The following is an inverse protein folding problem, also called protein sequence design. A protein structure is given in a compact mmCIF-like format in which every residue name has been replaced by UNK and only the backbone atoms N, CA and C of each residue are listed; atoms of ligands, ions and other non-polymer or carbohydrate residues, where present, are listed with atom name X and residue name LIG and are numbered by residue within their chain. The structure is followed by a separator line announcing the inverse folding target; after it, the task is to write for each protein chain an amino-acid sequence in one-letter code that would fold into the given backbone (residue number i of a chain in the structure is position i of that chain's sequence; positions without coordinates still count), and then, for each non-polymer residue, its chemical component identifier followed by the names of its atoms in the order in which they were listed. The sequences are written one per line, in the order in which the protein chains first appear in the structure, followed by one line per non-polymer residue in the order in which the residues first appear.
data_IF_012185344991
#
_entry.id   IF_012185344991
#
_cell.length_a   1.000
_cell.length_b   1.000
_cell.length_c   1.000
_cell.angle_alpha   90.00
_cell.angle_beta   90.00
_cell.angle_gamma   90.00
#
_symmetry.space_group_name_H-M   'P 1'
#
loop_
_entity.id
_entity.type
_entity.pdbx_description
1 polymer ?
#
# COMPACT_ATOMS: atom_id res chain seq x y z
N UNK A 1 47.26 -6.30 23.40
CA UNK A 1 45.63 -6.37 23.83
C UNK A 1 45.22 -5.16 23.78
N UNK A 2 44.46 -4.50 22.74
CA UNK A 2 43.27 -3.39 22.59
C UNK A 2 41.86 -3.83 22.00
N UNK A 3 40.78 -3.68 23.24
CA UNK A 3 39.70 -4.86 22.74
C UNK A 3 39.06 -3.06 21.94
N UNK A 4 38.31 -3.23 20.89
CA UNK A 4 37.47 -2.85 20.08
C UNK A 4 36.25 -3.46 20.03
N UNK A 5 35.51 -2.76 20.88
CA UNK A 5 33.85 -2.94 20.93
C UNK A 5 33.11 -2.44 19.76
N UNK A 6 32.16 -3.36 19.29
CA UNK A 6 31.65 -3.24 18.20
C UNK A 6 30.26 -2.23 18.77
N UNK A 7 30.04 -0.90 17.85
CA UNK A 7 29.01 -0.52 18.26
C UNK A 7 27.58 -1.06 17.84
N UNK A 8 26.84 -1.36 18.63
CA UNK A 8 25.47 -1.96 18.09
C UNK A 8 24.95 -0.70 17.07
N UNK A 9 24.23 -0.51 16.01
CA UNK A 9 23.64 0.54 15.55
C UNK A 9 22.13 0.90 16.39
N UNK A 10 22.94 2.50 16.39
CA UNK A 10 21.60 3.10 17.21
C UNK A 10 20.17 2.89 16.33
N UNK A 11 19.34 2.22 16.72
CA UNK A 11 17.70 2.58 16.40
C UNK A 11 17.39 3.47 16.40
N UNK A 12 16.67 4.55 15.89
CA UNK A 12 16.58 5.68 16.68
C UNK A 12 15.17 5.53 17.10
N UNK A 13 14.90 5.36 18.27
CA UNK A 13 13.87 4.80 18.78
C UNK A 13 12.54 5.99 18.56
N UNK A 14 12.54 6.97 18.34
CA UNK A 14 11.97 8.36 17.88
C UNK A 14 11.35 8.44 16.77
N UNK A 15 12.12 8.47 15.86
CA UNK A 15 11.23 7.78 14.15
C UNK A 15 10.71 6.37 14.10
N UNK A 16 10.30 5.07 14.86
CA UNK A 16 9.81 4.32 14.90
C UNK A 16 9.16 4.32 15.63
N UNK A 17 8.78 5.18 16.94
CA UNK A 17 7.51 5.55 17.52
C UNK A 17 6.40 6.29 16.99
N UNK A 18 7.46 7.64 15.51
CA UNK A 18 6.88 8.78 15.22
C UNK A 18 5.87 7.44 13.99
N UNK A 19 6.36 6.69 13.14
CA UNK A 19 6.29 5.57 11.75
C UNK A 19 5.11 4.91 12.24
N UNK A 20 4.81 4.58 14.02
CA UNK A 20 3.75 3.30 14.41
C UNK A 20 2.70 4.15 14.39
N UNK A 21 3.02 5.24 15.11
CA UNK A 21 1.74 5.96 15.08
C UNK A 21 0.94 6.26 14.28
N UNK A 22 1.93 7.00 12.29
CA UNK A 22 1.23 7.21 11.35
C UNK A 22 0.69 5.85 10.96
N UNK A 23 0.87 4.85 11.37
CA UNK A 23 0.61 3.51 10.78
C UNK A 23 -1.34 3.33 12.06
N UNK A 24 -0.81 3.57 12.85
CA UNK A 24 -2.15 3.01 13.72
C UNK A 24 -3.38 4.34 13.44
N UNK A 25 -2.69 5.81 13.48
CA UNK A 25 -3.58 6.27 12.66
C UNK A 25 -4.27 6.62 11.41
N UNK A 26 -3.75 5.77 10.45
CA UNK A 26 -3.96 5.72 9.22
C UNK A 26 -5.20 4.22 9.14
N UNK A 27 -5.28 3.32 9.88
CA UNK A 27 -5.84 2.17 10.28
C UNK A 27 -6.74 2.49 10.74
N UNK A 28 -6.75 3.34 11.64
CA UNK A 28 -8.06 4.13 12.26
C UNK A 28 -9.11 4.60 11.71
N UNK A 29 -8.57 5.80 11.04
CA UNK A 29 -9.49 6.03 10.08
C UNK A 29 -10.09 4.93 8.79
N UNK A 30 -9.10 4.09 7.95
CA UNK A 30 -9.40 3.23 7.33
C UNK A 30 -10.32 2.36 7.93
N UNK A 31 -10.60 2.31 9.14
CA UNK A 31 -11.54 1.18 9.98
C UNK A 31 -12.84 1.82 10.31
N UNK A 32 -12.86 3.03 10.44
CA UNK A 32 -13.58 3.95 10.91
C UNK A 32 -14.70 4.24 9.46
N UNK A 33 -14.03 4.33 7.99
CA UNK A 33 -14.83 4.64 7.26
C UNK A 33 -14.78 4.18 5.87
N UNK A 34 -14.73 2.47 6.09
CA UNK A 34 -14.25 1.75 5.47
C UNK A 34 -15.13 1.02 5.40
N UNK A 35 -16.77 1.44 4.86
CA UNK A 35 -17.86 1.62 5.16
C UNK A 35 -18.73 0.63 4.15
N UNK A 36 -19.59 -0.05 3.66
CA UNK A 36 -20.33 -0.94 2.80
C UNK A 36 -20.98 -0.29 1.78
N UNK A 37 -21.91 0.70 1.75
CA UNK A 37 -22.23 2.07 1.47
C UNK A 37 -21.08 2.67 0.71
N UNK A 38 -20.09 2.45 1.44
CA UNK A 38 -18.84 3.48 0.73
C UNK A 38 -18.25 2.74 -0.22
N UNK A 39 -17.37 1.26 -0.17
CA UNK A 39 -16.82 0.76 -0.80
C UNK A 39 -18.17 0.37 -2.21
N UNK A 40 -19.09 0.27 -2.00
CA UNK A 40 -19.93 -0.09 -3.04
C UNK A 40 -20.50 1.03 -4.13
N UNK A 41 -20.29 2.08 -3.69
CA UNK A 41 -20.14 3.56 -4.74
C UNK A 41 -19.16 3.47 -5.28
N UNK A 42 -17.41 3.08 -4.16
CA UNK A 42 -16.74 3.20 -5.07
C UNK A 42 -15.96 1.94 -6.44
N UNK A 43 -16.78 0.73 -5.86
CA UNK A 43 -17.11 -0.22 -7.15
C UNK A 43 -17.58 0.39 -7.97
N UNK A 44 -18.81 1.12 -8.18
CA UNK A 44 -19.88 1.30 -9.17
C UNK A 44 -18.73 2.31 -9.84
N UNK A 45 -18.49 3.69 -9.11
CA UNK A 45 -17.78 4.73 -9.54
C UNK A 45 -16.73 3.65 -10.58
N UNK A 46 -15.49 3.20 -10.21
CA UNK A 46 -13.99 2.55 -10.86
C UNK A 46 -14.24 1.69 -11.96
N UNK A 47 -15.18 1.05 -11.74
CA UNK A 47 -15.40 -0.08 -12.79
C UNK A 47 -15.74 0.03 -14.28
N UNK A 48 -16.12 1.46 -14.54
CA UNK A 48 -16.04 2.17 -15.64
C UNK A 48 -14.91 2.64 -15.96
N UNK A 49 -13.63 2.42 -16.10
CA UNK A 49 -12.31 2.30 -16.19
C UNK A 49 -12.20 3.51 -17.61
N UNK A 50 -13.12 4.82 -16.99
CA UNK A 50 -13.22 6.17 -18.05
C UNK A 50 -12.50 7.02 -17.52
N UNK A 51 -11.07 7.58 -16.70
CA UNK A 51 -10.65 7.82 -16.11
C UNK A 51 -9.32 8.58 -16.86
N UNK A 52 -8.31 7.42 -17.45
CA UNK A 52 -7.35 7.68 -18.23
C UNK A 52 -6.60 6.55 -18.76
N UNK A 53 -6.43 6.66 -20.46
CA UNK A 53 -5.94 5.41 -20.72
C UNK A 53 -4.05 5.90 -20.86
N UNK A 54 -3.49 4.98 -20.42
CA UNK A 54 -2.24 5.04 -20.98
C UNK A 54 -1.50 3.43 -20.62
N UNK A 55 -0.30 3.81 -20.57
CA UNK A 55 0.71 2.11 -20.99
C UNK A 55 0.63 1.81 -19.49
N UNK A 56 1.15 0.39 -18.73
CA UNK A 56 1.98 -0.34 -17.73
C UNK A 56 2.90 0.60 -17.38
N UNK A 57 3.67 1.06 -18.23
CA UNK A 57 4.95 1.89 -17.68
C UNK A 57 4.99 3.07 -17.46
N UNK A 58 3.44 3.92 -18.13
CA UNK A 58 3.59 5.28 -17.46
C UNK A 58 3.17 5.56 -16.13
N UNK A 59 1.78 4.46 -16.01
CA UNK A 59 1.22 4.04 -14.79
C UNK A 59 2.48 3.94 -13.62
N UNK A 60 3.52 2.91 -13.73
CA UNK A 60 4.63 2.60 -13.22
C UNK A 60 4.75 4.47 -12.89
N UNK A 61 5.37 4.84 -13.43
CA UNK A 61 5.77 6.49 -13.77
C UNK A 61 5.46 7.32 -12.51
N UNK A 62 3.64 7.15 -12.44
CA UNK A 62 3.33 8.10 -11.85
C UNK A 62 3.68 7.67 -10.33
N UNK A 63 3.62 6.36 -9.95
CA UNK A 63 4.19 5.80 -8.38
C UNK A 63 5.36 6.38 -8.15
N UNK A 64 6.02 6.94 -8.41
CA UNK A 64 6.84 8.14 -8.05
C UNK A 64 6.41 8.77 -7.23
N UNK A 65 5.54 9.88 -7.26
CA UNK A 65 4.54 10.92 -6.30
C UNK A 65 4.16 10.20 -5.01
N UNK A 66 3.69 8.64 -4.65
CA UNK A 66 3.33 8.11 -3.87
C UNK A 66 4.03 6.91 -3.19
N UNK A 67 3.94 7.52 -1.54
CA UNK A 67 4.84 6.36 -0.84
C UNK A 67 3.43 5.69 0.42
N UNK A 68 3.44 4.67 0.59
CA UNK A 68 2.74 3.91 0.99
C UNK A 68 2.23 4.46 2.82
N UNK A 69 1.72 5.15 3.52
CA UNK A 69 1.33 5.37 4.71
C UNK A 69 0.32 4.51 5.40
N UNK A 70 0.56 3.05 5.00
CA UNK A 70 0.32 1.97 5.91
C UNK A 70 1.33 0.89 5.96
N UNK A 71 2.65 1.30 4.95
CA UNK A 71 3.24 0.14 4.76
C UNK A 71 4.15 0.48 6.10
N UNK A 72 4.57 -0.15 7.18
CA UNK A 72 5.52 0.46 8.55
C UNK A 72 6.63 -0.08 8.06
N UNK A 73 7.45 -0.45 7.00
CA UNK A 73 8.94 -0.86 6.65
C UNK A 73 9.32 0.42 4.92
N UNK A 74 8.26 0.83 4.50
CA UNK A 74 8.25 0.83 3.21
C UNK A 74 8.59 2.95 3.40
N UNK A 75 9.70 3.57 3.07
CA UNK A 75 9.56 5.00 3.28
C UNK A 75 9.92 5.35 1.58
N UNK A 76 10.10 4.87 0.14
CA UNK A 76 10.59 4.55 -1.01
C UNK A 76 9.41 4.90 -1.85
N UNK A 77 9.59 5.78 -2.60
CA UNK A 77 8.88 5.82 -3.82
C UNK A 77 7.83 4.58 -4.48
N UNK A 78 6.77 3.91 -4.36
CA UNK A 78 5.80 2.84 -4.99
C UNK A 78 5.95 2.10 -6.16
N UNK A 79 6.86 2.83 -6.94
CA UNK A 79 7.61 2.55 -8.13
C UNK A 79 8.99 1.70 -7.99
N UNK A 80 9.70 1.82 -6.65
CA UNK A 80 10.68 1.28 -6.43
C UNK A 80 10.28 -0.33 -6.05
N UNK A 81 9.22 -0.45 -4.64
CA UNK A 81 8.44 -1.58 -4.46
C UNK A 81 7.72 -2.62 -5.89
N UNK A 82 7.52 -2.01 -6.93
CA UNK A 82 7.29 -2.54 -7.80
C UNK A 82 8.17 -3.17 -8.69
N UNK A 83 9.36 -2.50 -8.67
CA UNK A 83 10.59 -3.28 -9.25
C UNK A 83 11.80 -4.07 -8.39
N UNK A 84 11.53 -4.20 -7.08
CA UNK A 84 12.31 -4.42 -6.19
C UNK A 84 11.76 -5.93 -6.34
N UNK A 85 9.87 -5.77 -6.23
CA UNK A 85 9.33 -7.13 -6.02
C UNK A 85 9.28 -8.03 -7.14
N UNK A 86 9.51 -7.35 -8.83
CA UNK A 86 9.40 -8.22 -9.99
C UNK A 86 10.83 -8.48 -9.99
N UNK A 87 11.75 -7.85 -9.51
CA UNK A 87 13.27 -8.53 -9.55
C UNK A 87 13.77 -9.67 -8.99
N UNK A 88 13.20 -9.81 -7.28
CA UNK A 88 13.07 -10.67 -6.47
C UNK A 88 12.54 -11.92 -7.35
N UNK A 89 11.11 -11.87 -7.65
CA UNK A 89 10.37 -12.89 -8.31
C UNK A 89 11.04 -13.50 -9.26
N UNK A 90 11.49 -13.05 -10.53
CA UNK A 90 12.18 -13.11 -11.43
C UNK A 90 13.86 -13.83 -10.93
N UNK A 91 14.54 -13.68 -10.37
CA UNK A 91 14.92 -14.40 -9.46
C UNK A 91 15.02 -15.49 -8.74
N UNK A 92 14.08 -15.72 -8.48
CA UNK A 92 13.41 -16.86 -7.66
C UNK A 92 12.42 -17.89 -8.33
N UNK A 93 12.11 -16.97 -9.36
CA UNK A 93 11.04 -18.17 -10.51
C UNK A 93 11.60 -17.52 -11.89
N UNK A 94 12.90 -18.10 -12.34
CA UNK A 94 13.20 -17.18 -13.47
C UNK A 94 13.05 -18.08 -15.04
N UNK A 95 11.83 -19.24 -15.15
CA UNK A 95 10.85 -19.68 -15.90
C UNK A 95 9.17 -18.81 -16.12
N UNK A 96 8.92 -18.48 -15.07
CA UNK A 96 7.66 -17.72 -14.46
C UNK A 96 7.44 -16.30 -15.18
N UNK A 97 7.53 -15.97 -16.30
CA UNK A 97 7.48 -14.33 -17.08
C UNK A 97 6.02 -13.90 -16.33
N UNK A 98 5.01 -14.42 -16.27
CA UNK A 98 3.71 -14.10 -16.06
C UNK A 98 3.90 -13.68 -14.45
N UNK A 99 4.29 -14.29 -13.78
CA UNK A 99 4.40 -14.01 -12.03
C UNK A 99 5.40 -12.59 -12.00
N UNK A 100 6.76 -12.09 -13.00
CA UNK A 100 7.38 -11.31 -12.90
C UNK A 100 6.24 -9.73 -13.11
N UNK A 101 5.53 -10.18 -14.30
CA UNK A 101 4.73 -9.32 -14.65
C UNK A 101 3.92 -8.93 -13.52
N UNK A 102 3.44 -9.81 -13.22
CA UNK A 102 2.29 -9.83 -11.86
C UNK A 102 2.39 -9.72 -10.61
N UNK A 103 3.87 -9.57 -10.52
CA UNK A 103 4.70 -8.78 -9.22
C UNK A 103 4.80 -7.36 -9.66
N UNK A 104 4.95 -7.11 -10.73
CA UNK A 104 5.11 -5.46 -11.40
C UNK A 104 3.82 -4.67 -11.24
N UNK A 105 2.96 -5.44 -11.39
CA UNK A 105 1.53 -4.25 -11.94
C UNK A 105 0.70 -4.72 -10.10
N UNK A 106 0.85 -5.71 -9.54
CA UNK A 106 0.78 -5.95 -8.89
C UNK A 106 -0.37 -4.62 -7.34
N UNK A 107 -0.01 -3.61 -7.59
CA UNK A 107 0.28 -2.14 -6.85
C UNK A 107 -0.53 -1.43 -8.00
N UNK A 108 -0.53 -1.46 -9.16
CA UNK A 108 -0.50 -0.29 -9.64
C UNK A 108 -2.06 0.36 -9.37
N UNK A 109 -2.92 -0.51 -8.79
CA UNK A 109 -4.11 0.08 -8.23
C UNK A 109 -4.02 1.91 -7.23
N UNK A 110 -2.75 2.03 -6.63
CA UNK A 110 -2.51 2.96 -6.11
C UNK A 110 -2.54 4.16 -6.82
N UNK A 111 -2.28 4.20 -8.34
CA UNK A 111 -2.64 5.47 -8.44
C UNK A 111 -3.91 6.45 -8.23
N UNK A 112 -4.96 5.60 -7.96
CA UNK A 112 -5.94 6.15 -7.20
C UNK A 112 -6.24 7.34 -6.19
N UNK A 113 -4.91 7.26 -5.88
CA UNK A 113 -4.36 8.43 -4.84
C UNK A 113 -3.88 10.18 -5.79
N UNK A 114 -3.85 10.06 -6.86
CA UNK A 114 -3.76 10.84 -7.74
C UNK A 114 -4.71 11.37 -8.33
N UNK A 115 -5.40 13.08 -8.47
CA UNK A 115 -6.33 13.58 -9.16
C UNK A 115 -6.74 13.36 -10.08
N UNK A 116 -6.10 13.09 -10.56
CA UNK A 116 -6.42 12.58 -12.14
C UNK A 116 -7.42 11.61 -12.10
N UNK A 117 -7.00 10.67 -11.32
CA UNK A 117 -7.77 9.37 -10.96
C UNK A 117 -9.29 9.82 -10.38
N UNK A 118 -8.66 10.37 -9.18
CA UNK A 118 -9.77 10.16 -7.95
C UNK A 118 -9.03 11.18 -7.33
N UNK A 119 -7.92 11.67 -6.63
CA UNK A 119 -7.48 11.62 -5.39
C UNK A 119 -7.89 11.33 -3.93
N UNK A 120 -8.25 9.93 -4.15
CA UNK A 120 -8.43 9.29 -2.83
C UNK A 120 -7.99 9.35 -1.40
N UNK A 121 -8.33 9.78 -0.31
CA UNK A 121 -7.18 9.59 0.77
C UNK A 121 -6.56 7.80 1.12
N UNK A 122 -5.42 8.06 0.97
CA UNK A 122 -4.50 6.75 1.06
C UNK A 122 -5.57 5.78 2.06
N UNK A 123 -6.07 5.80 3.43
CA UNK A 123 -6.93 4.61 3.97
C UNK A 123 -7.87 4.17 3.22
N UNK A 124 -8.32 4.50 2.09
CA UNK A 124 -9.30 4.14 1.09
C UNK A 124 -8.58 3.37 -0.61
N UNK A 125 -7.86 3.52 -0.44
CA UNK A 125 -6.77 2.85 -1.07
C UNK A 125 -5.41 1.69 -0.79
N UNK A 126 -5.21 2.05 0.18
CA UNK A 126 -4.02 1.52 0.59
C UNK A 126 -4.05 0.29 1.87
N UNK A 127 -2.85 -0.39 2.49
CA UNK A 127 -3.18 -1.00 3.58
C UNK A 127 -4.38 -2.10 3.39
N UNK A 128 -4.38 -3.45 4.53
CA UNK A 128 -4.47 -4.75 4.95
C UNK A 128 -6.07 -4.25 4.47
N UNK A 129 -6.52 -5.49 3.72
CA UNK A 129 -8.34 -5.33 3.49
C UNK A 129 -8.97 -6.24 4.71
N UNK A 130 -10.26 -5.66 4.88
CA UNK A 130 -10.89 -6.48 5.69
C UNK A 130 -12.21 -6.85 5.38
N UNK A 131 -13.15 -8.10 5.50
CA UNK A 131 -14.24 -7.88 4.98
C UNK A 131 -15.78 -7.17 6.26
N UNK A 132 -16.01 -6.57 4.67
CA UNK A 132 -17.21 -5.95 5.59
C UNK A 132 -18.67 -6.34 5.35
N UNK A 133 -19.47 -5.59 6.29
CA UNK A 133 -21.03 -6.33 6.99
C UNK A 133 -21.05 -7.26 7.18
N UNK A 134 -19.80 -7.85 7.82
CA UNK A 134 -19.72 -9.36 8.90
C UNK A 134 -19.15 -8.61 9.99
N UNK A 135 -19.52 -9.08 11.33
CA UNK A 135 -19.13 -9.43 12.67
C UNK A 135 -17.70 -10.28 12.68
N UNK A 136 -16.46 -9.50 12.14
CA UNK A 136 -15.17 -10.16 12.39
C UNK A 136 -14.59 -9.78 14.06
N UNK A 137 -14.63 -11.07 15.07
CA UNK A 137 -14.45 -10.86 16.16
C UNK A 137 -13.22 -11.04 16.56
N UNK A 138 -12.31 -10.17 15.66
CA UNK A 138 -11.13 -9.99 16.23
C UNK A 138 -10.86 -8.57 16.79
N UNK A 139 -11.70 -7.52 16.18
CA UNK A 139 -11.76 -6.32 16.51
C UNK A 139 -13.30 -5.74 17.12
N UNK A 140 -13.04 -5.37 18.47
CA UNK A 140 -14.51 -4.78 18.94
C UNK A 140 -15.20 -3.91 18.41
N UNK A 141 -15.41 -3.63 16.99
CA UNK A 141 -15.83 -2.54 16.43
C UNK A 141 -17.12 -3.38 15.30
N UNK A 142 -18.10 -3.85 15.24
CA UNK A 142 -18.82 -3.64 13.93
C UNK A 142 -18.34 -3.03 13.17
N UNK A 143 -18.02 -3.34 12.18
CA UNK A 143 -17.66 -2.42 11.04
C UNK A 143 -19.19 -2.11 10.19
N UNK A 144 -19.61 -0.56 10.84
CA UNK A 144 -20.91 -0.47 10.10
C UNK A 144 -21.88 -1.02 9.15
N UNK A 145 -22.99 -1.57 10.23
CA UNK A 145 -24.25 -1.57 9.52
C UNK A 145 -24.47 -0.50 8.85
#
# INVERSE_FOLDING_TARGET
MAISIEQPELVDYDVENERQRNVEEFYQLNHINQKYDFVKRMREEYKKLSRVEMSIWECCELLNEIVDDSDPDLDEPQIEHLLQTAEAIRKDYPNEDWLHLTALIHDLGKVLLLPSFGGLPQWAVVGDTNPLGMWTGKCGHVMGS
#
